data_IF_354035887105
#
_entry.id   IF_354035887105
#
_cell.length_a   1.000
_cell.length_b   1.000
_cell.length_c   1.000
_cell.angle_alpha   90.00
_cell.angle_beta   90.00
_cell.angle_gamma   90.00
#
_symmetry.space_group_name_H-M   'P 1'
#
loop_
_entity.id
_entity.type
_entity.pdbx_description
1 polymer ?
#
# COMPACT_ATOMS: atom_id res chain seq x y z
N UNK A 1 -1.50 31.30 19.51
CA UNK A 1 -1.34 30.59 19.57
C UNK A 1 -1.97 29.26 18.27
N UNK A 2 -1.56 27.99 18.01
CA UNK A 2 -1.51 27.61 17.40
C UNK A 2 -3.27 26.66 17.60
N UNK A 3 -4.02 26.41 16.45
CA UNK A 3 -5.21 26.13 16.45
C UNK A 3 -5.40 24.56 16.63
N UNK A 4 -5.18 23.91 17.95
CA UNK A 4 -4.85 22.76 18.28
C UNK A 4 -6.16 21.60 18.25
N UNK A 5 -7.23 22.24 18.13
CA UNK A 5 -8.50 21.93 18.29
C UNK A 5 -9.01 21.77 16.45
N UNK A 6 -8.87 22.12 15.65
CA UNK A 6 -8.47 22.07 14.35
C UNK A 6 -7.70 20.84 13.62
N UNK A 7 -6.42 21.26 14.09
CA UNK A 7 -5.48 19.76 13.86
C UNK A 7 -5.61 18.61 14.25
N UNK A 8 -6.22 18.60 15.11
CA UNK A 8 -6.93 17.13 15.75
C UNK A 8 -7.64 16.55 14.83
N UNK A 9 -8.99 17.61 14.48
CA UNK A 9 -9.65 17.05 13.63
C UNK A 9 -8.84 16.27 12.00
N UNK A 10 -8.20 17.32 11.86
CA UNK A 10 -7.64 16.87 10.12
C UNK A 10 -6.91 15.77 10.67
N UNK A 11 -5.84 15.50 11.59
CA UNK A 11 -5.65 13.70 12.24
C UNK A 11 -6.72 13.28 12.00
N UNK A 12 -7.84 13.36 12.55
CA UNK A 12 -8.91 12.08 12.40
C UNK A 12 -9.34 11.93 10.92
N UNK A 13 -9.60 13.30 10.27
CA UNK A 13 -10.17 12.48 8.86
C UNK A 13 -9.23 12.23 8.27
N UNK A 14 -8.13 12.31 8.28
CA UNK A 14 -6.62 11.99 7.42
C UNK A 14 -6.55 10.44 7.79
N UNK A 15 -6.70 10.13 9.04
CA UNK A 15 -6.49 8.84 9.86
C UNK A 15 -7.06 7.38 8.95
N UNK A 16 -8.91 8.10 9.09
CA UNK A 16 -10.14 7.45 8.56
C UNK A 16 -10.24 7.45 7.25
N UNK A 17 -9.14 7.91 6.25
CA UNK A 17 -9.19 7.99 5.03
C UNK A 17 -7.97 6.75 4.24
N UNK A 18 -7.46 6.38 5.84
CA UNK A 18 -6.53 5.21 5.50
C UNK A 18 -6.84 4.15 6.26
N UNK A 19 -7.40 4.37 7.51
CA UNK A 19 -8.10 2.75 8.13
C UNK A 19 -8.67 1.61 6.78
N UNK A 20 -8.38 0.54 7.35
CA UNK A 20 -8.50 -0.33 6.38
C UNK A 20 -9.57 -1.18 7.79
N UNK A 21 -10.84 -1.69 7.16
CA UNK A 21 -11.86 -2.10 7.95
C UNK A 21 -12.31 -3.22 6.98
N UNK A 22 -13.07 -4.48 7.53
CA UNK A 22 -13.77 -5.12 6.52
C UNK A 22 -14.13 -4.68 5.13
N UNK A 23 -14.75 -3.91 5.09
CA UNK A 23 -15.47 -3.08 3.77
C UNK A 23 -14.43 -2.32 2.76
N UNK A 24 -13.12 -2.27 2.96
CA UNK A 24 -12.46 -1.92 1.96
C UNK A 24 -11.86 -2.74 1.25
N UNK A 25 -11.50 -1.99 -0.38
CA UNK A 25 -11.90 -2.85 -1.56
C UNK A 25 -10.33 -3.61 -1.57
N UNK A 26 -10.21 -4.50 -2.22
CA UNK A 26 -8.91 -5.03 -2.36
C UNK A 26 -7.46 -4.02 -2.80
N UNK A 27 -7.97 -3.19 -3.43
CA UNK A 27 -6.80 -2.06 -4.21
C UNK A 27 -6.59 -1.25 -2.63
N UNK A 28 -7.46 -1.16 -1.93
CA UNK A 28 -7.21 -0.18 -0.59
C UNK A 28 -6.31 -1.31 0.30
N UNK A 29 -6.88 -2.32 0.57
CA UNK A 29 -6.00 -3.48 1.17
C UNK A 29 -4.51 -4.07 0.79
N UNK A 30 -4.36 -3.88 -0.76
CA UNK A 30 -3.14 -3.62 -0.88
C UNK A 30 -2.39 -2.67 -1.20
N UNK A 31 -2.77 -0.93 -0.86
CA UNK A 31 -2.18 -0.23 -0.68
C UNK A 31 -1.69 0.01 0.31
N UNK A 32 -2.82 -0.25 1.64
CA UNK A 32 -2.16 -0.57 2.99
C UNK A 32 -1.15 -1.23 3.05
N UNK A 33 -1.37 -2.91 2.51
CA UNK A 33 -0.22 -3.36 2.90
C UNK A 33 1.47 -3.19 2.34
N UNK A 34 1.25 -2.00 0.92
CA UNK A 34 2.37 -1.55 0.45
C UNK A 34 2.89 -0.30 1.47
N UNK A 35 2.28 0.57 1.93
CA UNK A 35 2.77 1.65 2.82
C UNK A 35 3.00 0.72 4.19
N UNK A 36 2.53 0.47 4.68
CA UNK A 36 3.01 -0.26 6.03
C UNK A 36 3.06 -1.72 6.10
N UNK A 37 3.67 -1.82 7.97
CA UNK A 37 3.94 -3.16 8.11
C UNK A 37 5.69 -3.30 7.76
N UNK A 38 6.36 -3.53 8.74
CA UNK A 38 7.73 -4.72 8.17
C UNK A 38 7.31 -5.58 7.45
N UNK A 39 8.36 -5.85 6.43
CA UNK A 39 7.93 -6.84 5.59
C UNK A 39 9.37 -7.64 5.70
N UNK A 40 9.27 -9.19 5.69
CA UNK A 40 10.43 -9.82 5.29
C UNK A 40 11.09 -9.61 3.75
N UNK A 41 11.73 -10.62 3.23
CA UNK A 41 12.12 -10.82 1.46
C UNK A 41 11.00 -11.58 1.12
N UNK A 42 10.03 -12.89 1.44
CA UNK A 42 9.16 -13.52 1.45
C UNK A 42 8.21 -12.74 0.92
N UNK A 43 7.39 -12.07 2.41
CA UNK A 43 6.35 -11.06 2.09
C UNK A 43 6.44 -9.91 1.17
N UNK A 44 7.52 -9.58 0.53
CA UNK A 44 7.50 -8.42 -0.21
C UNK A 44 7.55 -8.83 -1.54
N UNK A 45 8.16 -10.36 -1.68
CA UNK A 45 7.71 -11.15 -3.02
C UNK A 45 6.19 -11.17 -2.86
N UNK A 46 5.83 -12.27 -1.95
CA UNK A 46 4.01 -12.52 -2.39
C UNK A 46 3.03 -10.90 -2.81
N UNK A 47 3.55 -10.32 -1.79
CA UNK A 47 3.18 -8.74 -1.97
C UNK A 47 2.94 -8.21 -3.72
N UNK A 48 4.21 -8.74 -4.02
CA UNK A 48 4.22 -8.31 -5.65
C UNK A 48 2.98 -9.17 -6.66
N UNK A 49 3.05 -9.97 -6.07
CA UNK A 49 2.58 -11.08 -6.79
C UNK A 49 1.27 -10.89 -6.80
N UNK A 50 0.70 -10.68 -5.79
CA UNK A 50 -0.69 -10.07 -5.21
C UNK A 50 -1.38 -8.85 -6.01
N UNK A 51 -0.18 -8.14 -6.34
CA UNK A 51 -0.28 -6.90 -6.80
C UNK A 51 -0.17 -7.19 -8.45
N UNK A 52 0.65 -8.08 -8.99
CA UNK A 52 0.58 -8.33 -10.15
C UNK A 52 -0.88 -9.13 -10.82
N UNK A 53 -1.24 -10.19 -10.00
CA UNK A 53 -2.67 -10.52 -10.11
C UNK A 53 -3.82 -9.68 -9.83
N UNK A 54 -3.93 -8.65 -8.87
CA UNK A 54 -5.05 -7.53 -8.70
C UNK A 54 -5.12 -6.93 -10.23
N UNK A 55 -3.61 -6.28 -11.14
CA UNK A 55 -3.83 -5.64 -12.21
C UNK A 55 -4.32 -6.57 -13.33
N UNK A 56 -4.33 -7.91 -13.67
CA UNK A 56 -4.64 -8.98 -14.44
C UNK A 56 -6.42 -9.22 -13.78
N UNK A 57 -7.02 -8.62 -13.05
CA UNK A 57 -8.25 -9.02 -12.27
C UNK A 57 -9.35 -8.31 -13.45
N UNK A 58 -10.41 -8.37 -13.03
CA UNK A 58 -11.26 -7.67 -13.50
C UNK A 58 -12.21 -6.60 -12.35
N UNK A 59 -10.87 -6.15 -11.65
CA UNK A 59 -11.27 -4.94 -10.46
C UNK A 59 -11.11 -3.35 -11.48
N UNK A 60 -12.00 -2.39 -11.06
CA UNK A 60 -12.09 -1.32 -12.02
C UNK A 60 -10.94 -0.49 -12.50
N UNK A 61 -10.79 0.02 -13.18
CA UNK A 61 -9.67 1.11 -14.34
C UNK A 61 -9.17 2.04 -13.02
N UNK A 62 -10.54 2.57 -12.08
CA UNK A 62 -9.83 3.76 -11.51
C UNK A 62 -9.30 3.07 -10.03
N UNK A 63 -9.06 1.69 -9.52
CA UNK A 63 -8.38 0.70 -8.34
C UNK A 63 -7.11 0.89 -8.99
N UNK A 64 -6.98 0.25 -10.19
CA UNK A 64 -5.79 0.00 -10.80
C UNK A 64 -4.75 1.34 -10.91
N UNK A 65 -5.04 2.16 -11.15
CA UNK A 65 -4.66 3.43 -11.42
C UNK A 65 -4.24 4.13 -9.91
N UNK A 66 -5.22 3.62 -9.09
CA UNK A 66 -4.75 4.30 -7.55
C UNK A 66 -3.78 3.39 -7.06
N UNK A 67 -3.66 2.28 -7.16
CA UNK A 67 -2.59 1.26 -6.76
C UNK A 67 -1.05 1.10 -7.79
N UNK A 68 -1.43 2.02 -8.89
CA UNK A 68 -0.21 1.89 -9.56
C UNK A 68 0.33 2.82 -9.05
N UNK A 69 0.30 3.80 -8.27
CA UNK A 69 0.73 4.88 -7.77
C UNK A 69 2.06 4.65 -6.51
N UNK A 70 1.79 3.59 -5.93
CA UNK A 70 2.17 2.58 -4.90
C UNK A 70 3.06 1.50 -5.11
N UNK A 71 3.48 1.16 -6.72
CA UNK A 71 4.25 -0.12 -6.78
C UNK A 71 5.57 0.32 -7.05
N UNK A 72 5.46 1.54 -7.12
CA UNK A 72 7.31 2.01 -7.70
C UNK A 72 8.08 1.15 -6.74
N UNK A 73 7.89 2.30 -5.50
CA UNK A 73 8.97 1.24 -4.28
C UNK A 73 8.66 -0.41 -4.11
N UNK A 74 7.93 -0.70 -4.11
CA UNK A 74 7.88 -2.30 -4.36
C UNK A 74 8.34 -3.09 -5.05
N UNK A 75 8.59 -2.27 -6.73
CA UNK A 75 9.38 -2.46 -7.61
C UNK A 75 10.48 -3.03 -6.77
N UNK A 76 11.34 -1.47 -6.44
CA UNK A 76 12.94 -1.42 -6.08
C UNK A 76 13.42 -2.41 -5.13
N UNK A 77 12.46 -2.25 -4.14
CA UNK A 77 12.64 -3.14 -3.29
C UNK A 77 12.84 -4.75 -3.57
N UNK A 78 11.72 -5.47 -4.30
CA UNK A 78 11.77 -6.56 -4.78
C UNK A 78 12.93 -6.65 -5.94
N UNK A 79 13.34 -5.50 -6.88
CA UNK A 79 14.83 -5.58 -7.42
C UNK A 79 15.71 -5.88 -6.42
N UNK A 80 15.79 -5.08 -5.19
CA UNK A 80 17.04 -5.22 -4.32
C UNK A 80 17.10 -6.57 -3.55
N UNK A 81 16.13 -7.11 -3.50
CA UNK A 81 15.97 -8.46 -3.27
C UNK A 81 16.34 -9.75 -3.94
N UNK A 82 16.22 -9.77 -5.27
CA UNK A 82 16.38 -10.64 -6.13
C UNK A 82 17.70 -9.93 -6.67
N UNK A 83 18.35 -9.65 -6.93
CA UNK A 83 19.43 -8.73 -7.82
C UNK A 83 20.71 -8.42 -6.90
N UNK A 84 20.73 -8.43 -5.59
CA UNK A 84 21.61 -8.27 -4.94
C UNK A 84 21.41 -8.93 -3.17
N UNK A 85 20.38 -9.80 -2.98
CA UNK A 85 20.09 -10.64 -1.81
C UNK A 85 20.30 -9.58 -0.89
N UNK A 86 19.26 -8.33 -0.99
CA UNK A 86 18.70 -7.63 0.45
C UNK A 86 17.70 -8.41 1.26
N UNK A 87 17.94 -7.82 2.07
CA UNK A 87 17.48 -8.26 3.74
C UNK A 87 16.24 -6.66 4.27
N UNK A 88 14.94 -6.55 3.94
CA UNK A 88 14.25 -5.89 4.39
C UNK A 88 14.41 -5.97 5.96
#
# INVERSE_FOLDING_TARGET
MADIKGLLKTIEEYNKKYEITENSSEAEKLRYRLMNGKKNKEEWLQLREDVRNFFKSDAPEEDKEMLLGYTESMSMICSAIEDYGYEP
#
